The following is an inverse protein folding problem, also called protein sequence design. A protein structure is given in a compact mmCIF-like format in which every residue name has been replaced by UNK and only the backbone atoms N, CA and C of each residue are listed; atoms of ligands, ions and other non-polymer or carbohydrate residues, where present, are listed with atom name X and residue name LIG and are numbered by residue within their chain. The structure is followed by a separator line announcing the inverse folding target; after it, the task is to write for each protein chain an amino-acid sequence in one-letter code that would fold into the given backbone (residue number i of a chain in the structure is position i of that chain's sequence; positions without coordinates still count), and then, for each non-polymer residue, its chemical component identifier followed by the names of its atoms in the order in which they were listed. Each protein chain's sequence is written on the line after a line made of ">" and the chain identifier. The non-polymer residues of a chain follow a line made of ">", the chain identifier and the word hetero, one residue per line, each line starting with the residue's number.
data_IF_828560886554
#
_entry.id   IF_828560886554
#
_cell.length_a   1.000
_cell.length_b   1.000
_cell.length_c   1.000
_cell.angle_alpha   90.00
_cell.angle_beta   90.00
_cell.angle_gamma   90.00
#
_symmetry.space_group_name_H-M   'P 1'
#
loop_
_entity.id
_entity.type
_entity.pdbx_description
1 polymer ?
#
# COMPACT_ATOMS: atom_id res chain seq x y z
N UNK A 1 62.25 4.42 -18.00
CA UNK A 1 61.56 3.15 -16.99
C UNK A 1 60.43 3.42 -16.60
N UNK A 2 59.62 2.02 -16.40
CA UNK A 2 58.28 2.07 -16.40
C UNK A 2 57.55 2.66 -15.23
N UNK A 3 56.21 3.20 -15.70
CA UNK A 3 54.91 4.16 -14.89
C UNK A 3 54.83 3.02 -13.86
N UNK A 4 54.50 3.28 -12.49
CA UNK A 4 52.89 2.82 -12.09
C UNK A 4 52.10 3.76 -10.68
N UNK A 5 51.20 4.42 -11.13
CA UNK A 5 49.96 4.56 -10.98
C UNK A 5 49.48 4.75 -9.19
N UNK A 6 48.75 5.64 -9.14
CA UNK A 6 48.15 6.35 -7.86
C UNK A 6 46.83 5.24 -7.21
N UNK A 7 46.62 5.14 -6.77
CA UNK A 7 45.73 4.05 -6.03
C UNK A 7 44.80 5.07 -5.74
N UNK A 8 43.98 5.77 -6.17
CA UNK A 8 42.67 6.21 -6.01
C UNK A 8 41.70 4.92 -5.16
N UNK A 9 41.34 5.43 -4.05
CA UNK A 9 40.29 4.78 -3.48
C UNK A 9 38.79 5.06 -4.01
N UNK A 10 37.78 4.40 -4.83
CA UNK A 10 36.57 4.85 -5.50
C UNK A 10 36.04 3.81 -4.20
N UNK A 11 35.32 4.50 -3.35
CA UNK A 11 34.32 4.22 -2.45
C UNK A 11 32.66 3.67 -2.95
N UNK A 12 32.47 2.57 -3.76
CA UNK A 12 31.15 2.25 -4.17
C UNK A 12 30.41 2.54 -3.40
N UNK A 13 29.10 3.75 -3.50
CA UNK A 13 28.16 3.68 -2.61
C UNK A 13 27.09 2.37 -2.76
N UNK A 14 27.44 1.52 -1.97
CA UNK A 14 26.27 0.19 -1.79
C UNK A 14 24.99 0.69 -2.03
N UNK A 15 24.16 0.87 -3.02
CA UNK A 15 22.67 1.05 -2.60
C UNK A 15 22.05 -0.38 -2.09
N UNK A 16 21.64 -0.08 -1.25
CA UNK A 16 21.29 -1.20 -0.49
C UNK A 16 19.33 -1.68 -0.74
N UNK A 17 19.36 -2.73 -1.60
CA UNK A 17 17.65 -3.06 -2.31
C UNK A 17 17.32 -3.39 -0.95
N UNK A 18 16.29 -2.20 -0.65
CA UNK A 18 15.54 -2.30 0.16
C UNK A 18 14.37 -3.85 0.08
N UNK A 19 14.33 -4.33 1.19
CA UNK A 19 13.57 -5.88 1.08
C UNK A 19 12.28 -5.59 0.95
N UNK A 20 12.04 -6.43 -0.31
CA UNK A 20 10.64 -6.52 -1.00
C UNK A 20 9.40 -6.45 0.07
N UNK A 21 8.82 -5.65 0.56
CA UNK A 21 7.94 -5.27 1.40
C UNK A 21 6.33 -6.16 0.31
N UNK A 22 6.02 -7.43 1.05
CA UNK A 22 4.62 -8.22 0.64
C UNK A 22 3.65 -7.32 -0.02
N UNK A 23 3.64 -6.94 -1.01
CA UNK A 23 2.23 -5.54 -1.81
C UNK A 23 1.80 -7.16 -2.56
N UNK A 24 0.40 -7.36 -1.68
CA UNK A 24 -0.69 -7.65 -2.09
C UNK A 24 -1.63 -7.07 -2.49
N UNK A 25 -2.73 -7.48 -3.58
CA UNK A 25 -3.37 -7.02 -4.80
C UNK A 25 -4.86 -7.47 -4.63
N UNK A 26 -5.68 -6.49 -4.68
CA UNK A 26 -6.99 -6.95 -4.47
C UNK A 26 -8.09 -6.58 -5.97
N UNK A 27 -8.41 -7.73 -6.53
CA UNK A 27 -8.69 -7.71 -7.75
C UNK A 27 -10.50 -7.82 -7.78
N UNK A 28 -11.24 -6.53 -7.87
CA UNK A 28 -12.65 -6.44 -8.22
C UNK A 28 -13.01 -6.64 -9.81
N UNK A 29 -14.26 -5.94 -9.94
CA UNK A 29 -14.87 -6.58 -11.51
C UNK A 29 -14.31 -4.99 -11.92
N UNK A 30 -14.25 -3.86 -11.35
CA UNK A 30 -13.37 -2.96 -12.37
C UNK A 30 -12.11 -2.51 -11.97
N UNK A 31 -11.66 -3.03 -10.94
CA UNK A 31 -10.30 -2.61 -9.93
C UNK A 31 -9.22 -3.46 -9.98
N UNK A 32 -8.52 -3.11 -10.37
CA UNK A 32 -6.85 -3.72 -9.04
C UNK A 32 -6.50 -2.66 -8.50
N UNK A 33 -6.60 -3.01 -7.07
CA UNK A 33 -5.58 -1.91 -6.36
C UNK A 33 -4.95 -2.93 -6.15
N UNK A 34 -3.17 -2.75 -5.85
CA UNK A 34 -1.86 -3.04 -5.28
C UNK A 34 -2.17 -2.52 -3.53
N UNK A 35 -1.60 -2.97 -3.04
CA UNK A 35 -0.93 -2.50 -1.28
C UNK A 35 0.29 -2.90 -1.24
N UNK A 36 0.25 -1.81 -0.96
CA UNK A 36 2.29 -2.15 -0.21
C UNK A 36 3.01 -1.44 0.89
N UNK A 37 2.71 -2.09 2.07
CA UNK A 37 3.32 -1.94 2.90
C UNK A 37 5.27 -0.84 2.73
N UNK A 38 4.76 0.18 3.53
CA UNK A 38 5.84 1.23 3.88
C UNK A 38 7.04 1.27 4.50
N UNK A 39 6.42 0.26 5.58
CA UNK A 39 7.11 0.30 6.57
C UNK A 39 8.59 -0.91 6.60
N UNK A 40 9.52 -0.84 7.07
CA UNK A 40 10.63 -1.35 6.80
C UNK A 40 10.62 -2.99 7.10
N UNK A 41 11.14 -3.97 7.50
CA UNK A 41 11.27 -5.44 7.76
C UNK A 41 10.08 -5.95 8.55
N UNK A 42 9.35 -4.82 9.71
CA UNK A 42 8.19 -5.14 10.74
C UNK A 42 7.19 -4.79 10.20
N UNK A 43 6.12 -5.33 9.40
CA UNK A 43 5.06 -5.32 9.35
C UNK A 43 3.79 -5.13 10.28
N UNK A 44 4.25 -5.49 11.10
CA UNK A 44 3.26 -5.98 12.72
C UNK A 44 3.03 -4.16 13.05
N UNK A 45 3.84 -3.59 12.85
CA UNK A 45 3.57 -1.53 13.54
C UNK A 45 3.56 -0.85 12.18
N UNK A 46 3.03 -1.46 11.15
CA UNK A 46 3.39 -0.70 9.97
C UNK A 46 2.36 0.53 10.07
N UNK A 47 2.60 1.86 9.88
CA UNK A 47 1.67 2.97 10.01
C UNK A 47 1.26 3.55 8.82
N UNK A 48 2.08 3.05 7.61
CA UNK A 48 1.93 3.61 5.95
C UNK A 48 1.74 2.75 4.82
N UNK A 49 0.99 2.80 4.10
CA UNK A 49 0.98 2.00 2.84
C UNK A 49 0.96 2.66 1.70
N UNK A 50 1.29 1.78 0.49
CA UNK A 50 1.60 2.79 -0.53
C UNK A 50 -0.13 2.12 -1.49
N UNK A 51 -0.61 2.68 -1.94
CA UNK A 51 -1.90 2.65 -2.85
C UNK A 51 -1.86 2.54 -4.49
N UNK A 52 -1.54 1.51 -4.99
CA UNK A 52 -1.72 1.79 -6.52
C UNK A 52 -3.04 0.73 -7.12
N UNK A 53 -3.96 1.90 -7.53
CA UNK A 53 -5.02 1.22 -8.05
C UNK A 53 -4.92 1.28 -9.67
N UNK A 54 -5.88 0.42 -10.37
CA UNK A 54 -5.60 0.22 -11.99
C UNK A 54 -6.91 0.29 -12.23
N UNK A 55 -8.07 1.12 -13.15
CA UNK A 55 -8.92 0.59 -13.81
C UNK A 55 -9.32 -0.51 -14.65
N UNK A 56 -9.31 -1.79 -14.76
CA UNK A 56 -9.59 -2.88 -15.42
C UNK A 56 -9.85 -2.73 -16.82
N UNK A 57 -10.87 -1.59 -17.12
CA UNK A 57 -11.30 -1.72 -18.37
C UNK A 57 -10.20 -0.45 -19.04
N UNK A 58 -9.91 0.49 -18.78
CA UNK A 58 -9.27 1.63 -19.35
C UNK A 58 -8.00 1.99 -18.85
N UNK A 59 -7.69 1.04 -17.78
CA UNK A 59 -5.57 1.49 -18.12
C UNK A 59 -5.66 2.44 -16.91
N UNK A 60 -6.65 3.33 -16.63
CA UNK A 60 -6.15 4.55 -16.01
C UNK A 60 -5.73 4.14 -14.43
N UNK A 61 -5.03 4.98 -13.97
CA UNK A 61 -4.28 5.01 -12.82
C UNK A 61 -4.21 5.92 -11.37
N UNK A 62 -4.35 5.30 -10.22
CA UNK A 62 -4.17 6.37 -9.25
C UNK A 62 -2.82 5.88 -8.50
N UNK A 63 -2.17 6.83 -7.84
CA UNK A 63 -1.68 5.97 -6.74
C UNK A 63 -1.65 6.97 -5.47
N UNK A 64 -1.39 6.51 -4.16
CA UNK A 64 -1.67 7.33 -2.97
C UNK A 64 -0.93 6.89 -1.87
N UNK A 65 -0.43 7.61 -0.77
CA UNK A 65 -0.41 6.85 0.42
C UNK A 65 -1.47 6.85 1.46
N UNK A 66 -1.09 5.50 2.19
CA UNK A 66 -2.54 6.12 3.17
C UNK A 66 -1.94 5.24 4.54
N UNK A 67 -3.09 4.95 5.12
CA UNK A 67 -2.81 4.28 6.85
C UNK A 67 -3.56 3.11 7.00
N UNK A 68 -3.25 2.03 8.45
CA UNK A 68 -4.50 1.29 8.59
C UNK A 68 -5.59 1.43 8.91
N UNK A 69 -6.75 1.03 8.67
CA UNK A 69 -8.06 1.63 9.33
C UNK A 69 -8.59 0.37 10.54
N UNK A 70 -8.52 1.45 11.33
CA UNK A 70 -9.01 0.26 12.72
C UNK A 70 -10.83 -0.10 12.82
N UNK A 71 -11.35 -1.02 12.70
CA UNK A 71 -12.51 -1.30 13.08
C UNK A 71 -13.09 -0.96 14.16
N UNK A 72 -13.70 -0.01 14.38
CA UNK A 72 -14.04 0.43 16.35
C UNK A 72 -14.79 -1.13 16.78
N UNK A 73 -13.39 -1.37 17.68
CA UNK A 73 -14.33 -2.56 18.47
C UNK A 73 -14.56 -1.99 19.72
N UNK A 74 -15.68 -2.86 20.46
CA UNK A 74 -16.33 -2.13 21.55
C UNK A 74 -15.04 -2.64 22.61
N UNK A 75 -15.06 -2.13 24.35
CA UNK A 75 -14.23 -1.90 24.57
C UNK A 75 -13.68 -3.25 25.72
N UNK A 76 -14.12 -4.39 25.83
CA UNK A 76 -13.02 -5.71 25.81
C UNK A 76 -13.16 -6.68 25.00
N UNK A 77 -12.53 -6.15 23.76
CA UNK A 77 -12.35 -7.51 22.90
C UNK A 77 -10.62 -6.93 23.21
N UNK A 78 -9.50 -7.58 23.42
CA UNK A 78 -8.26 -7.71 23.36
C UNK A 78 -7.81 -8.31 22.28
N UNK A 79 -6.75 -7.46 21.01
CA UNK A 79 -6.58 -8.15 19.61
C UNK A 79 -7.74 -7.29 18.51
N UNK A 80 -7.51 -5.97 18.17
CA UNK A 80 -8.04 -5.00 17.27
C UNK A 80 -6.48 -4.73 16.68
N UNK A 81 -5.69 -5.31 15.99
CA UNK A 81 -5.76 -5.24 14.50
C UNK A 81 -6.33 -4.60 13.56
N UNK A 82 -5.34 -3.57 12.71
CA UNK A 82 -6.34 -3.09 11.68
C UNK A 82 -6.98 -3.70 10.49
N UNK A 83 -8.12 -3.36 10.56
CA UNK A 83 -9.29 -4.25 9.73
C UNK A 83 -9.00 -2.82 8.10
N UNK A 84 -8.28 -3.62 7.33
CA UNK A 84 -8.48 -2.97 5.62
C UNK A 84 -7.36 -1.67 6.29
N UNK A 85 -7.38 -0.88 5.09
CA UNK A 85 -6.61 0.24 4.64
C UNK A 85 -7.46 1.23 4.18
N UNK A 86 -6.99 2.97 4.63
CA UNK A 86 -7.90 3.90 4.14
C UNK A 86 -6.43 5.18 3.72
N UNK A 87 -6.89 5.45 2.48
CA UNK A 87 -6.41 6.01 1.89
C UNK A 87 -7.33 7.33 1.18
N UNK A 88 -6.98 8.62 0.58
CA UNK A 88 -7.73 10.05 0.66
C UNK A 88 -6.70 10.67 -0.66
N UNK A 89 -7.93 10.70 -1.22
CA UNK A 89 -7.65 12.52 -2.03
C UNK A 89 -8.27 13.13 -2.65
N UNK A 90 -7.57 13.90 -1.87
CA UNK A 90 -9.00 16.01 -1.87
C UNK A 90 -9.79 14.99 -0.64
N UNK A 91 -11.10 15.68 -1.46
CA UNK A 91 -12.36 14.94 -0.55
C UNK A 91 -12.92 13.37 -0.41
N UNK A 92 -12.15 12.75 -1.42
CA UNK A 92 -13.01 10.96 -1.50
C UNK A 92 -11.95 10.35 -1.08
N UNK A 93 -12.67 9.55 -0.11
CA UNK A 93 -11.96 8.51 0.80
C UNK A 93 -12.27 7.05 0.17
N UNK A 94 -10.78 5.79 0.22
CA UNK A 94 -10.40 5.22 -0.24
C UNK A 94 -11.10 4.22 0.82
N UNK A 95 -11.74 3.19 1.19
CA UNK A 95 -11.47 1.98 1.95
C UNK A 95 -11.06 0.66 1.32
N UNK A 96 -9.73 0.08 1.29
CA UNK A 96 -9.96 -1.04 1.01
C UNK A 96 -9.80 -2.55 2.47
N UNK A 97 -10.62 -3.57 2.18
CA UNK A 97 -11.05 -4.19 3.34
C UNK A 97 -10.19 -5.44 3.08
N UNK A 98 -9.20 -5.84 4.27
CA UNK A 98 -9.21 -7.49 4.27
C UNK A 98 -10.26 -8.32 3.78
N UNK A 99 -11.21 -8.03 3.99
CA UNK A 99 -12.37 -8.63 3.67
C UNK A 99 -13.05 -8.77 1.96
N UNK A 100 -12.27 -8.01 1.37
CA UNK A 100 -12.27 -8.10 -0.56
C UNK A 100 -12.73 -7.13 -0.60
N UNK A 101 -13.90 -6.24 0.18
CA UNK A 101 -14.02 -4.78 -0.10
C UNK A 101 -13.43 -3.82 -0.48
N UNK A 102 -13.49 -3.09 -1.92
CA UNK A 102 -13.64 -1.88 -1.97
C UNK A 102 -14.28 -0.99 -1.90
N UNK A 103 -14.11 0.61 -1.11
CA UNK A 103 -15.50 1.39 -0.89
C UNK A 103 -14.87 2.82 -1.33
N UNK A 104 -15.69 3.44 -2.48
CA UNK A 104 -14.53 4.99 -2.45
C UNK A 104 -16.15 5.98 -2.34
N UNK A 105 -15.61 6.87 -1.18
CA UNK A 105 -17.24 7.94 -0.90
C UNK A 105 -16.57 9.01 -1.18
N UNK A 106 -17.41 10.01 -1.99
CA UNK A 106 -17.02 11.49 -2.52
C UNK A 106 -17.57 12.24 -0.78
N UNK A 107 -16.82 12.78 -0.11
CA UNK A 107 -17.62 13.22 1.06
C UNK A 107 -18.55 12.38 1.71
N UNK A 108 -19.64 12.43 2.39
CA UNK A 108 -20.91 11.41 2.78
C UNK A 108 -21.34 10.88 1.68
N UNK A 109 -21.26 10.59 0.22
CA UNK A 109 -21.66 9.67 -0.64
C UNK A 109 -20.54 8.60 -1.27
N UNK A 110 -21.44 7.41 -1.16
CA UNK A 110 -20.33 5.91 -1.28
C UNK A 110 -20.56 6.34 -2.89
N UNK A 111 -19.84 6.39 -3.38
CA UNK A 111 -19.80 6.30 -5.07
C UNK A 111 -18.82 5.24 -6.06
N UNK A 112 -18.55 4.33 -4.92
CA UNK A 112 -18.01 2.68 -5.64
C UNK A 112 -18.15 1.88 -4.40
N UNK A 113 -18.95 0.98 -4.51
CA UNK A 113 -18.64 -0.15 -3.67
C UNK A 113 -18.54 -1.52 -4.43
N UNK A 114 -17.72 -2.51 -4.03
CA UNK A 114 -17.07 -3.49 -4.81
C UNK A 114 -16.86 -4.31 -4.04
N UNK A 115 -16.71 -5.67 -4.72
CA UNK A 115 -16.19 -6.95 -3.92
C UNK A 115 -15.23 -7.68 -4.62
N UNK A 116 -14.31 -7.89 -4.30
CA UNK A 116 -13.15 -8.68 -4.64
C UNK A 116 -12.17 -9.67 -4.37
N UNK A 117 -11.26 -10.35 -4.95
CA UNK A 117 -10.74 -11.52 -4.16
C UNK A 117 -8.92 -10.89 -3.78
N UNK A 118 -8.71 -11.14 -2.68
CA UNK A 118 -6.84 -10.63 -2.54
C UNK A 118 -5.93 -11.80 -3.48
N UNK A 119 -5.10 -11.34 -3.78
CA UNK A 119 -3.96 -12.16 -4.87
C UNK A 119 -2.60 -11.68 -3.79
N UNK A 120 -2.01 -12.79 -3.94
CA UNK A 120 -0.49 -12.88 -3.44
C UNK A 120 0.53 -12.71 -4.71
#
# INVERSE_FOLDING_TARGET
>A
MKSFAAAGLATAALCAPGSPSHAATLVTRNYSVQITPLCGEAVVDCEQFAYAGTHNRNGSRINMTGKPAMRACGPREAGCDPAGYLFYNGGVSYFVGQDGWLIVNDGNRSVLRERGNWKD
#
